data_IF_346599385286
#
_entry.id   IF_346599385286
#
_cell.length_a   1.000
_cell.length_b   1.000
_cell.length_c   1.000
_cell.angle_alpha   90.00
_cell.angle_beta   90.00
_cell.angle_gamma   90.00
#
_symmetry.space_group_name_H-M   'P 1'
#
loop_
_entity.id
_entity.type
_entity.pdbx_description
1 polymer ?
#
# COMPACT_ATOMS: atom_id res chain seq x y z
N UNK A 1 55.93 38.83 40.24
CA UNK A 1 55.34 38.51 39.14
C UNK A 1 54.63 37.25 39.23
N UNK A 2 53.57 36.70 38.94
CA UNK A 2 53.04 35.96 38.57
C UNK A 2 52.01 36.16 38.19
N UNK A 3 51.26 35.80 36.82
CA UNK A 3 49.82 36.19 36.61
C UNK A 3 48.75 35.26 36.62
N UNK A 4 47.43 35.21 36.65
CA UNK A 4 46.03 34.78 36.07
C UNK A 4 45.70 33.74 37.00
N UNK A 5 44.12 34.37 37.61
CA UNK A 5 43.01 33.63 37.00
C UNK A 5 41.98 34.20 37.24
N UNK A 6 41.83 34.63 35.74
CA UNK A 6 40.78 35.47 35.21
C UNK A 6 39.75 34.55 34.45
N UNK A 7 38.85 34.38 35.14
CA UNK A 7 37.43 34.01 34.57
C UNK A 7 37.19 33.48 33.15
N UNK A 8 36.87 31.72 32.67
CA UNK A 8 36.14 31.41 31.95
C UNK A 8 35.59 30.33 32.14
N UNK A 9 34.20 30.90 32.26
CA UNK A 9 33.06 29.53 32.29
C UNK A 9 32.74 29.64 30.78
N UNK A 10 33.31 28.40 30.33
CA UNK A 10 33.65 28.64 28.54
C UNK A 10 32.05 27.38 28.67
N UNK A 11 31.27 27.79 27.85
CA UNK A 11 30.32 27.65 26.80
C UNK A 11 30.11 25.66 27.10
N UNK A 12 28.85 26.01 27.87
CA UNK A 12 27.87 24.19 27.34
C UNK A 12 26.21 24.75 27.51
N UNK A 13 26.27 25.87 26.34
CA UNK A 13 25.33 26.08 25.52
C UNK A 13 25.09 25.83 24.27
N UNK A 14 24.66 24.93 23.31
CA UNK A 14 24.33 24.74 22.03
C UNK A 14 24.60 23.24 21.53
N UNK A 15 23.97 22.48 22.68
CA UNK A 15 23.43 21.03 21.73
C UNK A 15 22.62 20.99 22.39
N UNK A 16 20.93 21.39 21.62
CA UNK A 16 20.03 21.16 22.09
C UNK A 16 19.19 21.77 20.86
N UNK A 17 19.37 23.00 19.99
CA UNK A 17 19.30 22.75 18.55
C UNK A 17 18.91 21.41 17.53
N UNK A 18 18.37 20.54 17.39
CA UNK A 18 17.59 19.74 16.55
C UNK A 18 16.72 19.47 16.80
N UNK A 19 16.23 19.22 18.08
CA UNK A 19 14.36 18.62 18.53
C UNK A 19 13.45 19.47 17.93
N UNK A 20 13.60 19.96 17.36
CA UNK A 20 12.51 21.24 17.17
C UNK A 20 11.47 20.66 15.91
N UNK A 21 11.87 19.86 14.62
CA UNK A 21 11.35 19.52 13.67
C UNK A 21 10.89 17.58 13.72
N UNK A 22 10.00 17.95 14.29
CA UNK A 22 9.49 15.95 14.24
C UNK A 22 10.17 15.21 12.83
N UNK A 23 10.17 13.83 12.82
CA UNK A 23 10.56 13.28 11.59
C UNK A 23 9.75 13.62 10.28
N UNK A 24 9.93 14.08 9.22
CA UNK A 24 9.33 14.35 8.09
C UNK A 24 8.42 12.67 7.69
N UNK A 25 7.51 12.92 6.57
CA UNK A 25 7.30 11.59 6.24
C UNK A 25 8.31 10.58 5.70
N UNK A 26 8.95 10.90 4.44
CA UNK A 26 10.22 10.34 4.13
C UNK A 26 11.28 9.66 5.19
N UNK A 27 11.55 10.13 5.96
CA UNK A 27 12.23 9.54 7.18
C UNK A 27 11.52 8.18 8.14
N UNK A 28 10.34 8.63 8.27
CA UNK A 28 9.03 7.00 9.05
C UNK A 28 9.26 6.24 7.82
N UNK A 29 8.86 6.81 6.47
CA UNK A 29 9.09 5.70 5.49
C UNK A 29 10.30 4.88 5.22
N UNK A 30 11.20 5.92 5.11
CA UNK A 30 12.65 4.69 5.19
C UNK A 30 12.68 3.88 5.92
N UNK A 31 12.77 4.67 7.50
CA UNK A 31 12.70 3.82 9.15
C UNK A 31 12.12 2.80 8.63
N UNK A 32 10.34 2.63 8.53
CA UNK A 32 9.66 1.51 8.24
C UNK A 32 10.19 0.44 7.04
N UNK A 33 10.45 0.96 5.61
CA UNK A 33 10.84 0.26 4.68
C UNK A 33 11.84 -1.16 5.25
N UNK A 34 12.97 -0.31 6.01
CA UNK A 34 14.05 -0.88 6.51
C UNK A 34 13.80 -2.05 7.56
N UNK A 35 12.62 -1.58 8.36
CA UNK A 35 12.50 -2.79 9.25
C UNK A 35 11.65 -3.44 8.59
N UNK A 36 10.74 -3.41 7.86
CA UNK A 36 9.98 -4.22 7.17
C UNK A 36 11.01 -5.46 6.02
N UNK A 37 12.02 -5.01 5.66
CA UNK A 37 13.40 -5.73 4.90
C UNK A 37 13.48 -6.83 6.00
N UNK A 38 14.00 -6.09 7.24
CA UNK A 38 14.45 -6.71 8.53
C UNK A 38 13.63 -7.84 9.05
N UNK A 39 12.08 -7.51 9.14
CA UNK A 39 11.40 -8.41 9.39
C UNK A 39 11.27 -9.85 8.94
N UNK A 40 11.98 -9.99 7.55
CA UNK A 40 11.51 -11.27 7.03
C UNK A 40 10.38 -12.05 7.25
N UNK A 41 9.25 -11.35 7.24
CA UNK A 41 7.82 -12.55 7.44
C UNK A 41 7.66 -12.18 9.04
N UNK A 42 8.54 -12.16 9.98
CA UNK A 42 7.86 -12.40 11.25
C UNK A 42 7.23 -11.44 11.24
N UNK A 43 5.84 -12.26 11.96
CA UNK A 43 4.63 -11.51 12.64
C UNK A 43 4.82 -10.35 13.10
N UNK A 44 5.40 -10.70 15.00
CA UNK A 44 5.54 -9.58 15.50
C UNK A 44 6.34 -8.29 14.69
N UNK A 45 7.80 -8.28 14.51
CA UNK A 45 8.24 -7.75 14.03
C UNK A 45 7.93 -6.66 12.69
N UNK A 46 6.87 -7.05 12.29
CA UNK A 46 5.89 -6.69 11.21
C UNK A 46 4.72 -5.65 12.02
N UNK A 47 4.20 -6.16 13.17
CA UNK A 47 3.60 -5.41 14.00
C UNK A 47 4.78 -4.15 14.61
N UNK A 48 5.56 -4.34 14.54
CA UNK A 48 6.56 -3.35 15.22
C UNK A 48 7.00 -2.24 14.38
N UNK A 49 6.78 -3.06 13.21
CA UNK A 49 6.60 -1.99 11.62
C UNK A 49 5.52 -0.78 11.61
N UNK A 50 4.30 -1.48 11.72
CA UNK A 50 3.34 -1.00 12.07
C UNK A 50 2.91 0.45 12.67
N UNK A 51 4.15 -0.28 14.21
CA UNK A 51 4.19 1.51 15.09
C UNK A 51 4.77 2.28 14.18
N UNK A 52 5.38 2.23 13.46
CA UNK A 52 6.33 3.29 12.72
C UNK A 52 5.83 4.27 11.94
N UNK A 53 4.85 3.64 11.15
CA UNK A 53 3.76 3.87 10.53
C UNK A 53 2.41 4.50 11.02
N UNK A 54 2.24 3.91 13.02
CA UNK A 54 1.07 4.77 13.13
C UNK A 54 1.64 6.39 14.23
N UNK A 55 2.73 6.06 14.39
CA UNK A 55 3.86 7.53 14.61
C UNK A 55 3.92 8.44 13.60
N UNK A 56 4.56 8.01 12.14
CA UNK A 56 4.46 8.83 10.84
C UNK A 56 3.13 9.42 11.06
N UNK A 57 2.09 8.49 10.91
CA UNK A 57 0.37 9.12 10.71
C UNK A 57 -0.15 10.23 12.16
N UNK A 58 0.39 10.10 12.86
CA UNK A 58 0.08 11.04 14.24
C UNK A 58 0.72 12.51 13.75
N UNK A 59 2.04 12.55 12.86
CA UNK A 59 2.36 13.58 12.65
C UNK A 59 1.65 13.98 11.81
N UNK A 60 1.22 13.63 10.60
CA UNK A 60 1.31 13.46 9.25
C UNK A 60 -0.40 13.05 8.87
N UNK A 61 -1.24 13.34 9.17
CA UNK A 61 -2.49 11.90 9.20
C UNK A 61 -3.05 11.82 8.34
N UNK A 62 -2.95 12.27 7.04
CA UNK A 62 -3.27 12.29 5.90
C UNK A 62 -1.94 12.24 4.46
N UNK A 63 -1.13 11.92 4.68
CA UNK A 63 0.20 11.65 3.66
C UNK A 63 -0.08 10.23 3.10
N UNK A 64 -0.18 10.38 1.51
CA UNK A 64 -0.64 9.62 0.91
C UNK A 64 -0.21 8.41 1.20
N UNK A 65 1.42 8.44 1.00
CA UNK A 65 2.60 6.84 1.13
C UNK A 65 2.56 6.33 2.39
N UNK A 66 2.48 7.20 3.21
CA UNK A 66 2.33 6.60 4.82
C UNK A 66 0.70 5.74 4.59
N UNK A 67 -0.19 6.16 4.39
CA UNK A 67 -1.38 5.59 4.41
C UNK A 67 -1.64 4.19 3.67
N UNK A 68 -1.09 4.55 2.15
CA UNK A 68 -0.89 3.39 1.14
C UNK A 68 0.05 2.22 1.94
N UNK A 69 1.03 2.68 2.40
CA UNK A 69 2.32 1.73 3.09
C UNK A 69 1.58 1.11 4.03
N UNK A 70 1.16 1.70 5.18
CA UNK A 70 0.03 0.86 6.47
C UNK A 70 -0.64 0.06 5.69
N UNK A 71 -1.42 0.45 4.86
CA UNK A 71 -2.65 -0.27 4.19
C UNK A 71 -2.22 -1.76 3.67
N UNK A 72 -0.66 -1.52 3.32
CA UNK A 72 -0.62 -3.22 2.78
C UNK A 72 0.17 -3.89 3.72
N UNK A 73 0.79 -3.26 4.37
CA UNK A 73 0.90 -3.64 6.34
C UNK A 73 0.23 -4.08 6.70
N UNK A 74 -1.07 -4.03 7.12
CA UNK A 74 -2.42 -4.18 7.66
C UNK A 74 -3.21 -5.56 6.78
N UNK A 75 -2.86 -5.48 5.60
CA UNK A 75 -3.32 -6.31 5.02
C UNK A 75 -2.61 -7.68 5.29
N UNK A 76 -1.33 -7.62 4.47
CA UNK A 76 -0.48 -8.51 5.73
C UNK A 76 -0.66 -9.30 6.59
N UNK A 77 -0.97 -8.65 7.62
CA UNK A 77 -1.35 -9.02 9.08
C UNK A 77 -2.72 -9.20 9.31
N UNK A 78 -3.75 -9.23 8.24
CA UNK A 78 -5.07 -9.29 8.36
C UNK A 78 -6.00 -8.47 8.71
N UNK A 79 -5.36 -7.19 9.45
CA UNK A 79 -6.08 -6.12 9.96
C UNK A 79 -6.91 -5.35 8.30
N UNK A 80 -8.05 -6.18 7.92
CA UNK A 80 -8.47 -5.53 6.91
C UNK A 80 -9.22 -4.04 6.97
N UNK A 81 -10.32 -4.11 8.36
CA UNK A 81 -10.90 -2.86 8.93
C UNK A 81 -10.20 -1.50 8.63
N UNK A 82 -8.57 -1.84 9.22
CA UNK A 82 -8.10 -0.74 9.29
C UNK A 82 -7.36 -0.46 7.98
N UNK A 83 -7.30 -1.39 6.83
CA UNK A 83 -6.46 -1.49 5.56
C UNK A 83 -7.42 -0.79 4.82
N UNK A 84 -8.79 -0.98 4.88
CA UNK A 84 -10.18 -0.42 4.39
C UNK A 84 -10.27 1.22 4.26
N UNK A 85 -9.99 1.56 5.45
CA UNK A 85 -10.23 3.04 6.23
C UNK A 85 -8.67 3.68 5.87
N UNK A 86 -7.37 3.13 5.64
CA UNK A 86 -6.30 4.26 5.19
C UNK A 86 -6.87 4.58 3.69
N UNK A 87 -7.23 3.12 2.86
CA UNK A 87 -7.13 3.63 2.02
C UNK A 87 -8.46 4.24 1.26
N UNK A 88 -10.10 4.47 1.84
CA UNK A 88 -10.68 5.13 1.83
C UNK A 88 -10.34 6.65 2.00
N UNK A 89 -9.79 6.67 2.78
CA UNK A 89 -8.81 8.48 2.92
C UNK A 89 -7.99 9.14 1.75
N UNK A 90 -7.77 7.83 1.03
CA UNK A 90 -7.04 8.16 -0.25
C UNK A 90 -7.95 8.22 -1.53
N UNK A 91 -8.92 7.75 -1.37
CA UNK A 91 -9.70 7.03 -2.49
C UNK A 91 -10.30 8.61 -3.43
N UNK A 92 -10.69 9.71 -2.53
CA UNK A 92 -10.85 10.83 -3.26
C UNK A 92 -10.19 11.62 -3.72
N UNK A 93 -8.96 11.46 -3.84
CA UNK A 93 -7.73 12.28 -3.94
C UNK A 93 -6.36 11.53 -4.70
N UNK A 94 -5.92 10.99 -4.78
CA UNK A 94 -4.52 10.39 -4.77
C UNK A 94 -4.33 8.46 -4.98
N UNK A 95 -5.73 8.21 -4.74
CA UNK A 95 -4.92 6.50 -4.68
C UNK A 95 -5.27 6.00 -6.32
N UNK A 96 -4.51 5.48 -6.46
CA UNK A 96 -3.73 5.02 -7.86
C UNK A 96 -4.57 3.50 -8.13
N UNK A 97 -4.25 2.93 -9.31
CA UNK A 97 -5.62 1.78 -9.35
C UNK A 97 -5.35 0.82 -8.98
N UNK A 98 -3.99 0.08 -8.59
CA UNK A 98 -3.70 -0.94 -7.48
C UNK A 98 -4.23 -0.81 -6.07
N UNK A 99 -3.80 0.42 -5.87
CA UNK A 99 -5.27 0.69 -4.42
C UNK A 99 -6.60 0.17 -4.55
N UNK A 100 -6.65 1.32 -5.60
CA UNK A 100 -8.32 1.45 -5.79
C UNK A 100 -9.04 -0.24 -5.42
N UNK A 101 -7.98 -1.24 -6.78
CA UNK A 101 -8.03 -2.76 -7.12
C UNK A 101 -8.01 -3.25 -5.38
N UNK A 102 -7.10 -2.81 -4.53
CA UNK A 102 -6.81 -3.50 -3.06
C UNK A 102 -8.18 -2.91 -2.00
N UNK A 103 -8.85 -1.43 -2.41
CA UNK A 103 -9.93 -1.31 -1.80
C UNK A 103 -11.26 -2.05 -2.04
N UNK A 104 -11.09 -2.01 -3.56
CA UNK A 104 -12.33 -3.38 -3.57
C UNK A 104 -12.60 -4.45 -3.40
N UNK A 105 -10.81 -5.30 -3.10
CA UNK A 105 -11.23 -6.70 -2.37
C UNK A 105 -11.22 -7.21 -0.96
N UNK A 106 -10.62 -5.65 -0.79
CA UNK A 106 -10.86 -5.44 1.01
C UNK A 106 -12.87 -5.50 1.44
N UNK A 107 -13.49 -4.32 0.80
CA UNK A 107 -14.56 -4.46 0.73
C UNK A 107 -15.57 -5.94 0.11
N UNK A 108 -15.06 -6.43 -1.05
CA UNK A 108 -15.70 -7.72 -0.70
C UNK A 108 -15.43 -8.97 0.52
N UNK A 109 -14.05 -8.96 0.78
CA UNK A 109 -13.69 -9.15 1.87
C UNK A 109 -14.53 -9.61 3.43
N UNK A 110 -15.00 -8.31 3.70
CA UNK A 110 -15.53 -7.53 4.64
C UNK A 110 -16.81 -7.56 4.74
N UNK A 111 -17.42 -7.45 3.55
CA UNK A 111 -19.03 -7.31 3.07
C UNK A 111 -19.80 -8.60 2.38
N UNK A 112 -18.83 -9.16 1.90
CA UNK A 112 -18.86 -10.59 0.77
C UNK A 112 -19.45 -9.87 -0.88
N UNK A 113 -19.73 -10.88 -1.40
CA UNK A 113 -20.03 -10.53 -2.98
C UNK A 113 -21.40 -9.44 -3.40
N UNK A 114 -21.25 -8.17 -3.04
CA UNK A 114 -22.05 -7.16 -3.30
C UNK A 114 -22.07 -6.43 -4.66
N UNK A 115 -23.20 -5.90 -4.72
CA UNK A 115 -23.21 -4.96 -5.83
C UNK A 115 -22.31 -3.77 -5.83
N UNK A 116 -22.01 -3.18 -4.74
CA UNK A 116 -20.91 -2.14 -4.13
C UNK A 116 -19.54 -2.35 -4.46
N UNK A 117 -19.23 -4.02 -4.42
CA UNK A 117 -17.77 -4.50 -4.68
C UNK A 117 -17.91 -4.71 -5.71
N UNK A 118 -18.65 -5.18 -6.86
CA UNK A 118 -18.82 -5.51 -8.30
C UNK A 118 -18.76 -3.98 -8.94
N UNK A 119 -19.47 -2.97 -8.62
CA UNK A 119 -19.11 -1.80 -9.12
C UNK A 119 -17.82 -0.99 -9.21
N UNK A 120 -17.57 -1.19 -7.63
CA UNK A 120 -15.67 -1.00 -7.30
C UNK A 120 -14.93 -1.37 -8.48
N UNK A 121 -14.78 -2.77 -8.30
CA UNK A 121 -13.88 -3.22 -9.56
C UNK A 121 -14.29 -3.28 -11.26
N UNK A 122 -15.51 -2.53 -11.44
CA UNK A 122 -16.04 -1.67 -12.60
C UNK A 122 -15.29 -0.77 -13.12
N UNK A 123 -15.00 0.21 -12.09
CA UNK A 123 -14.41 1.57 -11.92
C UNK A 123 -13.04 0.90 -11.90
N UNK A 124 -12.82 0.42 -11.27
CA UNK A 124 -10.56 -0.12 -11.37
C UNK A 124 -10.80 -0.20 -13.00
N UNK A 125 -11.42 -1.13 -13.68
CA UNK A 125 -11.56 -1.74 -14.97
C UNK A 125 -11.74 -0.63 -15.93
N UNK A 126 -12.54 0.34 -15.70
CA UNK A 126 -12.38 1.86 -16.65
C UNK A 126 -11.19 2.61 -16.41
N UNK A 127 -11.14 2.26 -15.25
CA UNK A 127 -9.46 3.47 -15.14
C UNK A 127 -8.50 2.49 -16.24
N UNK A 128 -8.39 1.33 -16.03
CA UNK A 128 -7.24 0.86 -16.66
C UNK A 128 -8.00 1.05 -18.04
N UNK A 129 -8.96 1.05 -19.15
CA UNK A 129 -9.43 0.44 -20.02
C UNK A 129 -9.29 2.08 -21.02
N UNK A 130 -9.10 3.36 -20.00
CA UNK A 130 -8.72 4.76 -20.54
C UNK A 130 -7.63 5.35 -20.78
N UNK A 131 -6.42 4.15 -20.68
CA UNK A 131 -4.93 4.38 -21.03
C UNK A 131 -4.51 3.34 -22.34
N UNK A 132 -4.97 4.15 -23.46
CA UNK A 132 -4.92 4.13 -24.66
C UNK A 132 -3.40 4.11 -24.87
N UNK A 133 -3.49 2.71 -25.76
CA UNK A 133 -2.03 2.17 -26.01
C UNK A 133 -1.54 1.44 -24.87
N UNK A 134 -1.93 1.10 -24.09
CA UNK A 134 -1.39 -0.18 -22.64
C UNK A 134 -1.76 -0.98 -23.27
N UNK A 135 -0.81 -2.12 -22.73
CA UNK A 135 -1.45 -3.24 -23.12
C UNK A 135 -1.97 -4.04 -21.62
N UNK A 136 -2.88 -4.82 -21.49
CA UNK A 136 -3.51 -4.85 -20.43
C UNK A 136 -2.71 -5.89 -19.73
N UNK A 137 -2.03 -5.57 -17.97
CA UNK A 137 -1.85 -6.06 -17.51
C UNK A 137 -2.58 -7.55 -16.45
N UNK A 138 -1.69 -8.05 -15.09
CA UNK A 138 -2.81 -9.19 -14.28
C UNK A 138 -3.64 -7.96 -13.62
N UNK A 139 -3.57 -7.01 -13.63
CA UNK A 139 -4.48 -5.95 -12.57
C UNK A 139 -5.46 -5.60 -13.02
N UNK A 140 -5.57 -4.95 -14.74
CA UNK A 140 -6.87 -5.18 -15.20
C UNK A 140 -7.15 -6.52 -15.80
N UNK A 141 -6.61 -7.35 -15.70
CA UNK A 141 -7.60 -9.10 -16.06
C UNK A 141 -8.19 -9.07 -14.84
N UNK A 142 -7.51 -8.99 -13.91
CA UNK A 142 -7.97 -8.81 -12.50
C UNK A 142 -9.49 -8.24 -12.10
N UNK A 143 -9.37 -6.81 -12.38
CA UNK A 143 -10.77 -6.35 -12.54
C UNK A 143 -11.54 -6.29 -13.21
N UNK A 144 -11.46 -6.78 -14.59
CA UNK A 144 -12.31 -7.28 -15.45
C UNK A 144 -13.09 -8.75 -14.80
N UNK A 145 -12.40 -9.62 -14.50
CA UNK A 145 -12.90 -11.02 -13.70
C UNK A 145 -13.78 -10.34 -12.45
N UNK A 146 -13.05 -9.76 -11.18
CA UNK A 146 -14.01 -9.52 -10.27
C UNK A 146 -14.82 -8.31 -10.29
N UNK A 147 -14.70 -7.52 -11.59
CA UNK A 147 -16.23 -6.80 -12.09
C UNK A 147 -17.55 -7.75 -12.58
N UNK A 148 -17.05 -8.93 -12.75
CA UNK A 148 -17.89 -9.99 -14.09
C UNK A 148 -18.02 -9.39 -15.44
N UNK A 149 -17.12 -8.80 -15.61
CA UNK A 149 -17.25 -7.83 -17.08
C UNK A 149 -17.05 -8.98 -18.20
N UNK A 150 -17.96 -8.83 -19.59
CA UNK A 150 -17.85 -9.37 -20.50
C UNK A 150 -16.53 -9.72 -21.02
N UNK A 151 -15.51 -8.55 -20.97
CA UNK A 151 -14.48 -8.56 -20.89
C UNK A 151 -13.33 -9.27 -20.51
N UNK A 152 -13.39 -9.87 -19.50
CA UNK A 152 -12.53 -11.04 -18.64
C UNK A 152 -11.77 -11.58 -19.59
N UNK A 153 -12.19 -12.55 -20.41
CA UNK A 153 -11.74 -13.94 -20.86
C UNK A 153 -11.15 -13.22 -22.06
N UNK A 154 -11.07 -11.87 -23.08
CA UNK A 154 -10.47 -11.64 -23.72
C UNK A 154 -9.67 -10.53 -23.39
N UNK A 155 -9.37 -10.08 -22.25
CA UNK A 155 -8.34 -9.23 -21.52
C UNK A 155 -7.10 -10.40 -20.85
N UNK A 156 -7.93 -11.44 -20.47
CA UNK A 156 -7.10 -12.40 -20.08
C UNK A 156 -5.97 -13.15 -21.42
N UNK A 157 -6.95 -12.98 -22.40
CA UNK A 157 -6.33 -13.96 -23.54
C UNK A 157 -4.78 -12.87 -23.71
N UNK A 158 -5.41 -11.55 -24.48
CA UNK A 158 -4.51 -10.32 -24.80
C UNK A 158 -3.42 -10.76 -24.00
N UNK A 159 -3.35 -10.65 -22.51
CA UNK A 159 -2.47 -10.10 -21.33
C UNK A 159 -1.25 -11.56 -21.50
N UNK A 160 -2.27 -13.08 -21.63
CA UNK A 160 -1.40 -13.98 -21.98
C UNK A 160 -0.53 -13.71 -23.08
N UNK A 161 -1.50 -13.47 -24.13
CA UNK A 161 -0.38 -13.62 -25.41
C UNK A 161 0.71 -12.49 -25.34
N UNK A 162 0.63 -11.33 -24.86
CA UNK A 162 1.27 -10.24 -24.39
C UNK A 162 3.08 -10.81 -23.80
N UNK A 163 3.81 -9.56 -24.09
CA UNK A 163 5.19 -9.82 -23.98
C UNK A 163 5.34 -8.88 -22.10
N UNK A 164 4.46 -8.79 -21.26
CA UNK A 164 4.68 -8.67 -19.98
C UNK A 164 5.58 -9.33 -19.30
N UNK A 165 6.85 -8.43 -18.69
CA UNK A 165 7.74 -8.38 -18.51
C UNK A 165 7.23 -9.24 -16.61
N UNK A 166 5.91 -9.30 -16.14
CA UNK A 166 5.60 -9.62 -14.94
C UNK A 166 4.40 -11.08 -15.28
N UNK A 167 4.70 -11.41 -16.64
CA UNK A 167 3.51 -12.39 -17.00
C UNK A 167 4.81 -13.84 -16.57
N UNK A 168 4.09 -14.52 -15.35
CA UNK A 168 4.52 -15.70 -15.13
C UNK A 168 3.72 -16.57 -15.01
N UNK A 169 3.76 -18.00 -15.35
CA UNK A 169 2.49 -19.21 -15.58
C UNK A 169 1.37 -19.22 -13.88
N UNK A 170 2.72 -19.09 -13.34
CA UNK A 170 1.71 -19.31 -11.86
C UNK A 170 0.46 -18.40 -11.80
N UNK A 171 1.11 -16.78 -11.67
CA UNK A 171 0.43 -15.92 -12.15
C UNK A 171 -0.77 -15.76 -12.87
N UNK A 172 -0.62 -16.76 -14.07
CA UNK A 172 -1.73 -16.54 -15.45
C UNK A 172 -2.77 -17.91 -14.69
N UNK A 173 -2.47 -18.77 -14.19
CA UNK A 173 -3.42 -19.49 -13.81
C UNK A 173 -4.07 -19.42 -12.41
N UNK A 174 -3.29 -18.28 -11.34
CA UNK A 174 -3.99 -17.69 -10.45
C UNK A 174 -5.32 -16.90 -10.56
N UNK A 175 -4.87 -16.41 -11.92
CA UNK A 175 -6.11 -15.60 -12.94
C UNK A 175 -7.03 -15.87 -13.10
N UNK A 176 -7.15 -17.61 -13.26
CA UNK A 176 -8.17 -17.98 -13.86
C UNK A 176 -8.87 -18.86 -12.87
N UNK A 177 -8.34 -18.84 -11.60
CA UNK A 177 -9.28 -19.02 -10.58
C UNK A 177 -10.55 -18.36 -10.15
N UNK A 178 -11.96 -19.29 -9.57
CA UNK A 178 -12.95 -18.90 -9.44
C UNK A 178 -12.73 -17.49 -8.21
N UNK A 179 -13.53 -16.84 -8.14
CA UNK A 179 -13.60 -15.58 -7.72
C UNK A 179 -13.23 -15.55 -6.11
N UNK A 180 -14.10 -16.86 -5.67
CA UNK A 180 -13.93 -16.73 -3.66
C UNK A 180 -12.35 -17.41 -3.73
N UNK A 181 -11.76 -18.30 -4.28
CA UNK A 181 -10.08 -18.90 -4.19
C UNK A 181 -9.50 -17.36 -4.69
N UNK A 182 -9.85 -16.51 -5.54
CA UNK A 182 -8.99 -15.70 -5.60
C UNK A 182 -9.03 -14.61 -5.00
N UNK A 183 -10.05 -14.35 -4.03
CA UNK A 183 -9.88 -13.24 -2.95
C UNK A 183 -9.24 -14.14 -1.90
N UNK A 184 -9.69 -15.47 -1.82
CA UNK A 184 -8.69 -16.10 -0.65
C UNK A 184 -7.07 -16.07 -0.79
N UNK A 185 -6.67 -15.80 -2.03
CA UNK A 185 -5.41 -15.80 -2.12
C UNK A 185 -5.10 -14.62 -1.84
N UNK A 186 -5.34 -13.48 -2.34
CA UNK A 186 -4.76 -12.11 -1.58
C UNK A 186 -5.34 -12.03 -0.80
N UNK A 187 -6.15 -12.18 0.31
CA UNK A 187 -6.57 -12.23 1.67
C UNK A 187 -7.42 -12.71 2.25
N UNK A 188 -6.37 -13.75 2.92
CA UNK A 188 -6.01 -15.13 2.86
C UNK A 188 -6.99 -14.98 4.73
#
# INVERSE_FOLDING_TARGET
MKKALLTTIATLLLISCSLANGESPAEYLERASTALIDSRGDKRQREDVLMVYKEGLEQHPNHPELLNSRAQLLVSLGQYEEAKSDLEALYSASLNKEGMLLRCMLIERLEGVTGEARACYAEVENAYGRETDSQPNANYVLAAHLAESPRSDALLLEWQASDDPMKDPMLSEMLELDRDSLIQQFLP
#
